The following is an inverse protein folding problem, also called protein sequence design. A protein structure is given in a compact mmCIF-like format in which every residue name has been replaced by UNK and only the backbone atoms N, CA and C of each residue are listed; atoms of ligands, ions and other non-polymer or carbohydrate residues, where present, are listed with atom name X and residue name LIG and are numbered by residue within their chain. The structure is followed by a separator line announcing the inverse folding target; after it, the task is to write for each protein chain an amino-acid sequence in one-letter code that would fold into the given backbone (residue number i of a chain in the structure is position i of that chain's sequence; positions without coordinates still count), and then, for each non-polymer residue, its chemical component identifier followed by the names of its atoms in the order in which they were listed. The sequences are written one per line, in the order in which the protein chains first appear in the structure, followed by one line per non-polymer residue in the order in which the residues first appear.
data_IF_095270103773
#
_entry.id   IF_095270103773
#
_cell.length_a   1.000
_cell.length_b   1.000
_cell.length_c   1.000
_cell.angle_alpha   90.00
_cell.angle_beta   90.00
_cell.angle_gamma   90.00
#
_symmetry.space_group_name_H-M   'P 1'
#
loop_
_entity.id
_entity.type
_entity.pdbx_description
1 polymer ?
#
# COMPACT_ATOMS: atom_id res chain seq x y z
N UNK A 1 -0.17 5.58 20.90
CA UNK A 1 -0.35 5.74 22.77
C UNK A 1 0.49 6.49 23.57
N UNK A 2 1.33 6.74 23.23
CA UNK A 2 2.50 7.89 23.74
C UNK A 2 1.91 9.35 23.67
N UNK A 3 2.04 9.58 22.18
CA UNK A 3 1.15 10.68 21.61
C UNK A 3 -0.06 10.97 22.21
N UNK A 4 -1.27 10.33 22.18
CA UNK A 4 -2.31 10.34 22.96
C UNK A 4 -2.43 10.93 24.01
N UNK A 5 -1.99 10.06 24.66
CA UNK A 5 -1.67 10.29 26.33
C UNK A 5 -0.70 11.70 26.66
N UNK A 6 -0.40 12.07 26.33
CA UNK A 6 0.32 13.00 26.23
C UNK A 6 -0.23 14.64 25.51
N UNK A 7 -1.36 14.53 24.86
CA UNK A 7 -1.46 15.54 24.00
C UNK A 7 -3.71 15.50 24.72
N UNK A 8 -4.07 14.27 24.36
CA UNK A 8 -5.16 14.21 25.12
C UNK A 8 -5.96 13.70 26.31
N UNK A 9 -5.09 13.38 27.11
CA UNK A 9 -5.33 12.81 28.45
C UNK A 9 -5.79 11.23 28.09
N UNK A 10 -6.04 10.45 27.09
CA UNK A 10 -7.18 9.43 27.07
C UNK A 10 -5.75 8.50 27.59
N UNK A 11 -6.52 7.63 28.30
CA UNK A 11 -5.75 6.29 28.98
C UNK A 11 -5.80 5.37 27.64
N UNK A 12 -4.48 4.46 27.47
CA UNK A 12 -4.15 3.32 26.67
C UNK A 12 -5.29 2.50 26.29
N UNK A 13 -5.87 2.29 27.53
CA UNK A 13 -6.84 1.20 27.63
C UNK A 13 -8.13 1.99 27.10
N UNK A 14 -8.53 3.16 26.96
CA UNK A 14 -9.67 3.79 26.45
C UNK A 14 -9.19 3.81 25.00
N UNK A 15 -8.16 3.87 24.46
CA UNK A 15 -7.71 4.34 23.06
C UNK A 15 -8.05 2.84 22.44
N UNK A 16 -7.65 1.30 22.79
CA UNK A 16 -8.14 0.08 22.14
C UNK A 16 -8.94 -0.24 21.86
N UNK A 17 -10.29 -0.04 23.50
CA UNK A 17 -11.64 -0.41 23.31
C UNK A 17 -12.30 0.06 22.27
N UNK A 18 -12.00 1.80 21.94
CA UNK A 18 -12.61 2.28 20.84
C UNK A 18 -11.97 1.90 19.30
N UNK A 19 -10.50 1.48 19.41
CA UNK A 19 -10.44 0.80 18.33
C UNK A 19 -10.92 -0.17 17.44
N UNK A 20 -11.13 -1.42 18.64
CA UNK A 20 -11.88 -2.74 18.38
C UNK A 20 -13.12 -2.05 17.72
N UNK A 21 -13.48 -1.56 18.61
CA UNK A 21 -15.39 -0.94 18.78
C UNK A 21 -15.50 -0.48 16.63
N UNK A 22 -14.15 0.49 16.37
CA UNK A 22 -14.43 0.87 15.03
C UNK A 22 -13.69 0.26 13.88
N UNK A 23 -12.96 -0.85 14.20
CA UNK A 23 -11.94 -1.56 13.18
C UNK A 23 -12.72 -3.08 13.37
N UNK A 24 -13.38 -3.03 11.82
CA UNK A 24 -14.24 -4.57 11.80
C UNK A 24 -13.04 -5.33 10.88
N UNK A 25 -13.31 -6.54 11.19
CA UNK A 25 -12.48 -7.94 11.23
C UNK A 25 -12.21 -7.54 9.64
N UNK A 26 -13.38 -7.03 8.82
CA UNK A 26 -13.16 -7.15 7.57
C UNK A 26 -12.17 -6.08 6.84
N UNK A 27 -11.32 -4.64 7.59
CA UNK A 27 -10.55 -3.80 7.57
C UNK A 27 -9.38 -4.70 7.30
N UNK A 28 -9.18 -5.90 7.92
CA UNK A 28 -7.99 -6.66 7.67
C UNK A 28 -7.76 -7.41 6.29
N UNK A 29 -9.09 -8.38 6.25
CA UNK A 29 -9.31 -9.13 5.23
C UNK A 29 -9.13 -8.12 3.66
N UNK A 30 -9.80 -6.98 3.31
CA UNK A 30 -9.31 -6.27 2.71
C UNK A 30 -8.17 -5.87 2.40
N UNK A 31 -7.23 -5.32 3.59
CA UNK A 31 -5.80 -5.14 3.21
C UNK A 31 -5.05 -6.45 2.58
N UNK A 32 -5.33 -7.73 3.34
CA UNK A 32 -4.93 -9.30 3.14
C UNK A 32 -4.76 -9.18 1.69
N UNK A 33 -6.45 -8.86 0.89
CA UNK A 33 -6.54 -9.18 -0.46
C UNK A 33 -5.83 -8.31 -1.25
N UNK A 34 -5.71 -7.04 -1.05
CA UNK A 34 -4.83 -6.22 -1.72
C UNK A 34 -3.30 -6.61 -1.93
N UNK A 35 -2.57 -7.20 -0.48
CA UNK A 35 -1.32 -7.22 -0.82
C UNK A 35 -0.81 -8.39 -1.88
N UNK A 36 -1.40 -9.31 -2.15
CA UNK A 36 -0.69 -10.66 -3.34
C UNK A 36 -0.83 -9.46 -5.03
N UNK A 37 -1.64 -8.49 -4.78
CA UNK A 37 -1.68 -7.73 -6.22
C UNK A 37 -1.25 -6.98 -6.30
N UNK A 38 -0.37 -5.90 -5.50
CA UNK A 38 0.22 -5.36 -4.90
C UNK A 38 1.97 -5.78 -5.31
N UNK A 39 1.96 -6.85 -4.64
CA UNK A 39 3.15 -7.88 -4.89
C UNK A 39 3.51 -8.54 -5.93
N UNK A 40 2.40 -8.60 -6.85
CA UNK A 40 2.75 -8.72 -8.05
C UNK A 40 2.60 -7.74 -9.33
N UNK A 41 2.25 -6.92 -8.95
CA UNK A 41 2.86 -5.37 -10.06
C UNK A 41 3.32 -5.10 -9.94
N UNK A 42 4.31 -4.63 -8.55
CA UNK A 42 5.46 -4.34 -8.40
C UNK A 42 6.81 -5.13 -8.90
N UNK A 43 6.91 -6.60 -8.78
CA UNK A 43 7.18 -7.84 -9.27
C UNK A 43 7.28 -7.89 -10.52
N UNK A 44 6.10 -7.46 -11.23
CA UNK A 44 5.95 -7.39 -12.95
C UNK A 44 6.87 -6.37 -13.24
N UNK A 45 6.51 -5.21 -13.04
CA UNK A 45 7.24 -3.93 -13.29
C UNK A 45 8.36 -3.73 -13.28
N UNK A 46 8.77 -4.38 -12.09
CA UNK A 46 10.75 -4.83 -11.85
C UNK A 46 11.00 -5.26 -12.85
N UNK A 47 10.41 -6.16 -13.47
CA UNK A 47 11.32 -7.82 -14.36
C UNK A 47 10.80 -6.81 -15.91
N UNK A 48 9.67 -6.41 -15.83
CA UNK A 48 9.81 -5.65 -17.18
C UNK A 48 10.56 -4.53 -18.09
N UNK A 49 11.18 -3.62 -16.27
CA UNK A 49 11.92 -3.20 -16.73
C UNK A 49 13.28 -2.98 -16.85
N UNK A 50 13.56 -4.18 -16.07
CA UNK A 50 14.57 -5.20 -16.13
C UNK A 50 14.92 -5.51 -17.60
N UNK A 51 14.29 -6.08 -18.11
CA UNK A 51 14.04 -6.91 -19.31
C UNK A 51 14.65 -5.93 -20.61
N UNK A 52 14.41 -4.76 -20.29
CA UNK A 52 14.60 -3.33 -21.09
C UNK A 52 16.30 -2.37 -21.08
N UNK A 53 16.83 -3.20 -19.98
CA UNK A 53 17.86 -2.85 -19.62
C UNK A 53 19.04 -3.11 -20.54
N UNK A 54 19.54 -2.03 -21.86
CA UNK A 54 20.68 -2.05 -22.86
C UNK A 54 21.81 -2.20 -22.35
N UNK A 55 23.22 -2.70 -22.64
CA UNK A 55 24.16 -3.27 -22.29
C UNK A 55 25.06 -2.58 -21.31
N UNK A 56 24.96 -1.03 -20.96
CA UNK A 56 25.45 -0.19 -20.41
C UNK A 56 25.11 -0.18 -18.81
N UNK A 57 25.96 0.93 -18.29
CA UNK A 57 25.94 0.94 -16.67
C UNK A 57 24.79 1.75 -16.28
N UNK A 58 24.91 3.01 -17.45
CA UNK A 58 23.67 4.29 -17.11
C UNK A 58 22.50 3.52 -17.63
N UNK A 59 22.07 2.70 -18.65
CA UNK A 59 20.93 2.26 -18.56
C UNK A 59 20.59 1.34 -17.83
N UNK A 60 21.08 0.83 -16.64
CA UNK A 60 20.57 0.34 -15.62
C UNK A 60 20.05 0.97 -14.64
N UNK A 61 20.68 1.91 -14.25
CA UNK A 61 20.04 3.12 -13.35
C UNK A 61 19.37 4.10 -14.08
N UNK A 62 18.87 4.20 -15.32
CA UNK A 62 17.50 5.07 -16.00
C UNK A 62 16.39 4.20 -16.21
N UNK A 63 16.97 2.94 -15.75
CA UNK A 63 15.64 2.10 -16.30
C UNK A 63 15.08 1.31 -14.75
N UNK A 64 15.87 1.59 -14.00
CA UNK A 64 15.59 1.44 -12.40
C UNK A 64 15.06 2.48 -11.66
N UNK A 65 15.56 3.47 -12.17
CA UNK A 65 14.15 4.82 -11.72
C UNK A 65 13.13 5.16 -12.50
N UNK A 66 13.05 4.71 -13.97
CA UNK A 66 11.42 4.49 -13.93
C UNK A 66 10.49 3.59 -13.67
N UNK A 67 11.37 2.51 -13.01
CA UNK A 67 11.22 1.28 -12.83
C UNK A 67 9.92 1.77 -11.22
N UNK A 68 11.12 2.25 -10.38
CA UNK A 68 10.25 2.82 -9.27
C UNK A 68 8.75 3.96 -9.42
N UNK A 69 9.30 4.76 -10.43
CA UNK A 69 8.08 5.85 -10.68
C UNK A 69 6.91 5.24 -11.24
N UNK A 70 7.17 4.25 -12.66
CA UNK A 70 6.35 3.14 -12.87
C UNK A 70 5.40 2.41 -11.83
N UNK A 71 5.83 1.66 -10.70
CA UNK A 71 5.53 1.15 -10.11
C UNK A 71 4.67 1.90 -8.96
N UNK A 72 5.47 2.62 -8.41
CA UNK A 72 4.44 3.73 -7.34
C UNK A 72 3.50 4.21 -8.18
N UNK A 73 3.36 4.78 -9.47
CA UNK A 73 2.00 5.32 -9.90
C UNK A 73 0.95 3.98 -9.94
N UNK A 74 1.24 3.10 -10.89
CA UNK A 74 -0.14 1.77 -11.17
C UNK A 74 -0.48 1.59 -9.37
N UNK A 75 0.28 1.29 -8.72
CA UNK A 75 0.50 1.22 -7.46
C UNK A 75 -0.95 1.98 -6.34
N UNK A 76 -0.65 3.14 -7.22
CA UNK A 76 -1.70 4.09 -6.38
C UNK A 76 -3.02 4.15 -7.12
N UNK A 77 -3.29 3.75 -8.10
CA UNK A 77 -3.89 3.71 -9.15
C UNK A 77 -4.56 2.39 -9.23
N UNK A 78 -4.21 1.55 -8.44
CA UNK A 78 -4.41 0.29 -8.20
C UNK A 78 -5.02 0.63 -6.99
N UNK A 79 -4.71 0.77 -5.82
CA UNK A 79 -5.49 1.10 -4.95
C UNK A 79 -6.40 2.11 -4.87
N UNK A 80 -6.36 3.44 -5.14
CA UNK A 80 -7.88 3.84 -5.68
C UNK A 80 -8.92 3.04 -6.38
N UNK A 81 -8.55 2.35 -7.24
CA UNK A 81 -9.76 1.37 -7.90
C UNK A 81 -10.05 0.75 -6.75
N UNK A 82 -9.33 0.00 -6.02
CA UNK A 82 -9.69 -0.98 -4.65
C UNK A 82 -10.84 -0.71 -3.93
N UNK A 83 -9.98 0.66 -3.23
CA UNK A 83 -11.13 1.95 -2.19
C UNK A 83 -12.18 1.75 -3.15
N UNK A 84 -12.49 2.54 -3.84
CA UNK A 84 -13.79 2.59 -4.40
C UNK A 84 -14.69 1.58 -4.20
N UNK A 85 -13.79 0.34 -4.94
CA UNK A 85 -14.61 -0.82 -5.24
C UNK A 85 -15.17 -1.09 -4.27
N UNK A 86 -14.61 -1.15 -3.27
CA UNK A 86 -14.82 -1.76 -1.32
C UNK A 86 -16.24 -0.77 -1.07
N UNK A 87 -15.70 0.88 -1.59
CA UNK A 87 -16.94 1.51 -0.58
C UNK A 87 -18.54 1.18 -1.07
N UNK A 88 -17.88 0.85 -2.51
CA UNK A 88 -19.35 0.50 -3.73
C UNK A 88 -19.62 -0.95 -2.91
N UNK A 89 -18.96 -1.73 -2.39
CA UNK A 89 -19.77 -3.55 -1.87
C UNK A 89 -20.31 -2.84 -0.30
N UNK A 90 -19.89 -1.42 0.07
CA UNK A 90 -20.61 -1.63 1.81
C UNK A 90 -19.79 -1.95 2.37
N UNK A 91 -18.60 -1.37 2.09
CA UNK A 91 -17.03 -2.51 3.27
C UNK A 91 -16.60 -1.00 3.59
#
# INVERSE_FOLDING_TARGET
MMVLWLTTGMSPWAYIERVYAAVNLWSFWVGMIKAPVFGLLIGLIGCFEGLKVEGSAESVGQRTTQSVVEGIFIVIVADAFFSIMFEIIGV
#
